data_IF_636247720332
#
_entry.id   IF_636247720332
#
_cell.length_a   1.000
_cell.length_b   1.000
_cell.length_c   1.000
_cell.angle_alpha   90.00
_cell.angle_beta   90.00
_cell.angle_gamma   90.00
#
_symmetry.space_group_name_H-M   'P 1'
#
loop_
_entity.id
_entity.type
_entity.pdbx_description
1 polymer ?
#
# COMPACT_ATOMS: atom_id res chain seq x y z
N UNK A 1 -44.89 -0.54 -49.40
CA UNK A 1 -44.40 -0.04 -48.08
C UNK A 1 -43.40 -1.33 -48.05
N UNK A 2 -42.16 -1.29 -48.16
CA UNK A 2 -40.66 -2.28 -47.39
C UNK A 2 -39.57 -1.63 -48.35
N UNK A 3 -39.29 -0.29 -48.13
CA UNK A 3 -37.98 -0.29 -48.20
C UNK A 3 -36.83 1.08 -47.33
N UNK A 4 -37.76 1.47 -46.06
CA UNK A 4 -37.39 1.66 -44.98
C UNK A 4 -36.53 1.45 -43.77
N UNK A 5 -36.62 -0.18 -43.91
CA UNK A 5 -36.08 -0.76 -42.26
C UNK A 5 -34.13 -1.40 -42.71
N UNK A 6 -34.15 -1.51 -44.27
CA UNK A 6 -32.62 -2.48 -44.40
C UNK A 6 -31.65 -1.24 -44.27
N UNK A 7 -31.90 0.43 -44.14
CA UNK A 7 -30.94 0.99 -44.02
C UNK A 7 -30.23 1.03 -42.73
N UNK A 8 -31.77 1.14 -41.43
CA UNK A 8 -31.55 1.37 -39.89
C UNK A 8 -30.50 0.18 -39.52
N UNK A 9 -30.66 -1.18 -40.01
CA UNK A 9 -30.46 -2.09 -39.52
C UNK A 9 -28.87 -2.35 -40.06
N UNK A 10 -28.90 -2.04 -41.31
CA UNK A 10 -26.83 -2.05 -41.58
C UNK A 10 -26.47 -0.56 -41.09
N UNK A 11 -26.71 0.26 -40.28
CA UNK A 11 -25.95 1.39 -39.85
C UNK A 11 -25.70 0.69 -38.36
N UNK A 12 -27.03 0.68 -37.72
CA UNK A 12 -26.94 -0.07 -36.16
C UNK A 12 -25.72 -1.11 -36.38
N UNK A 13 -25.68 -2.12 -37.21
CA UNK A 13 -24.70 -3.03 -37.54
C UNK A 13 -23.63 -2.58 -37.22
N UNK A 14 -23.10 -1.42 -38.18
CA UNK A 14 -21.39 -0.84 -38.23
C UNK A 14 -21.41 -0.21 -37.13
N UNK A 15 -22.14 0.34 -36.24
CA UNK A 15 -22.13 0.98 -35.57
C UNK A 15 -21.71 -0.26 -33.92
N UNK A 16 -22.64 -0.84 -33.96
CA UNK A 16 -22.19 -2.42 -33.11
C UNK A 16 -20.78 -2.58 -33.25
N UNK A 17 -20.82 -3.22 -34.94
CA UNK A 17 -19.22 -3.40 -34.67
C UNK A 17 -18.12 -2.45 -34.72
N UNK A 18 -18.25 -0.99 -34.64
CA UNK A 18 -17.03 0.05 -33.99
C UNK A 18 -17.39 0.30 -32.67
N UNK A 19 -18.29 -0.16 -32.09
CA UNK A 19 -18.35 0.11 -30.70
C UNK A 19 -17.16 -1.48 -30.29
N UNK A 20 -17.45 -2.70 -30.82
CA UNK A 20 -16.99 -3.92 -30.09
C UNK A 20 -15.36 -3.69 -30.95
N UNK A 21 -15.27 -3.16 -31.88
CA UNK A 21 -14.05 -2.79 -32.04
C UNK A 21 -13.03 -1.55 -31.12
N UNK A 22 -13.83 -0.95 -30.75
CA UNK A 22 -13.15 0.00 -29.84
C UNK A 22 -12.74 -0.64 -28.48
N UNK A 23 -14.04 -1.32 -28.14
CA UNK A 23 -14.27 -2.32 -26.52
C UNK A 23 -12.88 -3.32 -26.87
N UNK A 24 -12.20 -3.60 -27.72
CA UNK A 24 -11.89 -4.91 -28.21
C UNK A 24 -10.27 -4.36 -28.22
N UNK A 25 -10.27 -2.90 -28.84
CA UNK A 25 -9.17 -2.55 -28.72
C UNK A 25 -8.27 -1.40 -27.59
N UNK A 26 -9.73 -1.21 -27.06
CA UNK A 26 -9.55 0.15 -26.02
C UNK A 26 -9.82 -0.88 -24.20
N UNK A 27 -10.73 -1.22 -24.74
CA UNK A 27 -10.96 -1.95 -23.15
C UNK A 27 -10.10 -2.86 -22.02
N UNK A 28 -9.05 -3.51 -23.15
CA UNK A 28 -7.63 -4.26 -22.11
C UNK A 28 -6.62 -3.07 -21.30
N UNK A 29 -7.04 -2.01 -21.56
CA UNK A 29 -6.27 -0.52 -20.54
C UNK A 29 -7.32 -0.05 -19.85
N UNK A 30 -8.48 -0.66 -19.56
CA UNK A 30 -9.22 -0.62 -18.67
C UNK A 30 -9.57 -1.72 -18.25
N UNK A 31 -8.95 -2.96 -18.07
CA UNK A 31 -9.45 -3.88 -17.72
C UNK A 31 -10.89 -5.29 -18.44
N UNK A 32 -11.22 -4.16 -19.22
CA UNK A 32 -12.54 -4.83 -20.04
C UNK A 32 -12.26 -6.05 -20.93
N UNK A 33 -12.21 -7.21 -21.25
CA UNK A 33 -11.96 -8.36 -21.89
C UNK A 33 -13.34 -9.05 -22.42
N UNK A 34 -13.26 -8.89 -23.97
CA UNK A 34 -14.43 -9.36 -24.32
C UNK A 34 -14.08 -11.04 -24.84
N UNK A 35 -12.32 -10.87 -25.44
CA UNK A 35 -11.54 -12.15 -25.33
C UNK A 35 -10.24 -11.91 -25.14
N UNK A 36 -9.50 -13.36 -24.70
CA UNK A 36 -8.39 -12.97 -24.42
C UNK A 36 -7.55 -12.04 -25.15
N UNK A 37 -6.84 -10.87 -24.38
CA UNK A 37 -5.68 -10.26 -25.03
C UNK A 37 -4.94 -11.16 -25.69
N UNK A 38 -4.05 -10.62 -26.88
CA UNK A 38 -2.62 -11.25 -27.76
C UNK A 38 -1.77 -10.74 -26.55
N UNK A 39 -0.44 -11.88 -26.39
CA UNK A 39 0.70 -10.91 -26.08
C UNK A 39 0.92 -9.75 -26.39
N UNK A 40 1.28 -9.13 -27.36
CA UNK A 40 1.54 -7.79 -27.28
C UNK A 40 0.04 -6.97 -26.94
N UNK A 41 -1.00 -6.92 -26.95
CA UNK A 41 -2.01 -6.78 -26.54
C UNK A 41 -1.94 -6.39 -24.70
N UNK A 42 -1.76 -7.55 -24.26
CA UNK A 42 -1.50 -7.99 -22.75
C UNK A 42 0.22 -7.12 -22.49
N UNK A 43 1.26 -6.74 -22.79
CA UNK A 43 2.26 -6.14 -22.67
C UNK A 43 2.04 -4.85 -22.78
N UNK A 44 1.09 -4.30 -24.09
CA UNK A 44 0.65 -2.88 -24.30
C UNK A 44 -0.09 -2.61 -22.76
N UNK A 45 -0.84 -3.05 -22.43
CA UNK A 45 -1.93 -2.67 -21.03
C UNK A 45 -0.73 -2.41 -20.03
N UNK A 46 -0.26 -3.68 -19.66
CA UNK A 46 0.92 -3.66 -18.55
C UNK A 46 2.02 -2.53 -18.93
N UNK A 47 2.41 -2.37 -19.73
CA UNK A 47 3.42 -0.97 -20.10
C UNK A 47 2.40 0.59 -19.71
N UNK A 48 1.20 0.99 -20.72
CA UNK A 48 0.45 1.37 -20.20
C UNK A 48 -0.20 1.77 -18.60
N UNK A 49 -0.31 0.40 -17.42
CA UNK A 49 -0.41 0.93 -16.26
C UNK A 49 0.91 1.65 -15.74
N UNK A 50 2.04 1.34 -16.08
CA UNK A 50 3.12 1.68 -15.82
C UNK A 50 3.50 3.06 -15.82
N UNK A 51 2.46 3.79 -16.44
CA UNK A 51 2.86 5.52 -16.79
C UNK A 51 2.27 6.13 -15.71
N UNK A 52 1.84 5.86 -14.39
CA UNK A 52 1.66 6.47 -13.06
C UNK A 52 2.54 6.05 -12.31
N UNK A 53 3.77 5.34 -12.60
CA UNK A 53 4.89 5.04 -12.14
C UNK A 53 5.48 6.81 -11.29
N UNK A 54 6.47 6.69 -10.53
CA UNK A 54 7.35 7.77 -10.06
C UNK A 54 8.17 8.32 -10.68
N UNK A 55 8.98 7.17 -10.57
CA UNK A 55 10.36 7.45 -11.81
C UNK A 55 10.64 7.44 -12.96
N UNK A 56 9.16 7.78 -13.86
CA UNK A 56 9.36 7.75 -15.28
C UNK A 56 10.06 9.28 -15.63
N UNK A 57 11.31 8.97 -16.43
CA UNK A 57 12.16 10.33 -17.05
C UNK A 57 11.53 10.45 -18.33
N UNK A 58 12.39 11.57 -18.97
CA UNK A 58 12.08 12.46 -20.46
C UNK A 58 11.98 10.98 -21.29
N UNK A 59 13.04 9.66 -21.27
CA UNK A 59 13.26 8.92 -21.89
C UNK A 59 12.02 7.71 -22.12
N UNK A 60 10.98 8.06 -20.93
CA UNK A 60 9.81 6.27 -20.58
C UNK A 60 9.51 6.37 -22.22
N UNK A 61 8.78 7.40 -22.95
CA UNK A 61 8.26 6.82 -23.99
C UNK A 61 9.09 6.15 -25.27
N UNK A 62 10.19 6.34 -25.24
CA UNK A 62 10.94 5.59 -26.33
C UNK A 62 11.30 4.31 -25.44
N UNK A 63 11.72 4.13 -24.40
CA UNK A 63 12.21 2.92 -24.08
C UNK A 63 10.78 2.00 -23.80
N UNK A 64 9.00 2.54 -23.61
CA UNK A 64 8.33 1.55 -23.84
C UNK A 64 7.84 1.56 -25.27
N UNK A 65 8.08 2.07 -25.90
CA UNK A 65 8.49 1.56 -27.88
C UNK A 65 9.57 0.68 -27.83
N UNK A 66 10.58 0.48 -27.58
CA UNK A 66 11.39 -0.53 -27.97
C UNK A 66 10.70 -1.76 -26.87
N UNK A 67 10.59 -1.81 -25.74
CA UNK A 67 9.69 -2.50 -25.10
C UNK A 67 9.06 -3.31 -25.88
N UNK A 68 7.69 -2.04 -26.77
CA UNK A 68 6.55 -3.31 -27.26
C UNK A 68 7.56 -3.58 -28.21
N UNK A 69 8.28 -3.30 -29.15
CA UNK A 69 9.03 -3.66 -30.13
C UNK A 69 10.00 -5.47 -29.80
N UNK A 70 10.23 -5.36 -28.51
CA UNK A 70 11.01 -6.68 -28.51
C UNK A 70 9.75 -7.85 -27.67
N UNK A 71 8.46 -8.03 -27.32
CA UNK A 71 7.52 -8.46 -27.15
C UNK A 71 6.94 -8.50 -28.67
N UNK A 72 6.80 -7.99 -29.14
CA UNK A 72 6.18 -8.13 -30.65
C UNK A 72 5.88 -9.61 -31.42
N UNK A 73 7.12 -10.53 -31.00
CA UNK A 73 7.47 -11.97 -31.15
C UNK A 73 7.02 -12.70 -30.51
N UNK A 74 6.07 -12.55 -28.95
CA UNK A 74 5.77 -13.07 -27.59
C UNK A 74 4.64 -13.96 -28.60
N UNK A 75 5.01 -15.47 -28.25
CA UNK A 75 3.88 -16.34 -28.59
C UNK A 75 2.72 -16.61 -27.56
N UNK A 76 3.24 -16.27 -25.90
CA UNK A 76 2.30 -16.47 -24.85
C UNK A 76 2.89 -15.08 -24.10
N UNK A 77 1.87 -14.92 -22.57
CA UNK A 77 2.34 -13.90 -21.93
C UNK A 77 3.53 -13.85 -21.39
N UNK A 78 3.81 -15.27 -21.05
CA UNK A 78 5.08 -15.58 -20.12
C UNK A 78 6.41 -15.10 -21.06
N UNK A 79 6.65 -14.92 -21.84
CA UNK A 79 7.21 -14.49 -23.36
C UNK A 79 7.45 -12.96 -22.87
N UNK A 80 6.56 -11.84 -22.39
CA UNK A 80 6.36 -10.81 -21.80
C UNK A 80 7.20 -10.41 -20.79
N UNK A 81 6.82 -11.00 -19.95
CA UNK A 81 7.46 -11.05 -18.69
C UNK A 81 8.91 -10.21 -18.13
N UNK A 82 9.92 -11.18 -18.52
CA UNK A 82 11.26 -10.79 -18.51
C UNK A 82 11.29 -9.14 -19.64
N UNK A 83 10.54 -8.71 -20.03
CA UNK A 83 10.34 -7.04 -20.36
C UNK A 83 9.24 -6.49 -19.73
N UNK A 84 8.62 -6.79 -19.17
CA UNK A 84 7.25 -6.40 -18.12
C UNK A 84 8.19 -6.29 -16.69
N UNK A 85 8.85 -7.24 -16.11
CA UNK A 85 9.74 -7.16 -14.82
C UNK A 85 10.80 -5.65 -14.51
N UNK A 86 11.65 -5.99 -16.39
CA UNK A 86 12.55 -4.51 -16.19
C UNK A 86 12.28 -3.22 -16.25
N UNK A 87 10.62 -3.31 -16.81
CA UNK A 87 10.38 -2.08 -17.28
C UNK A 87 9.53 -1.57 -16.04
N UNK A 88 8.69 -2.56 -15.08
CA UNK A 88 8.37 -2.37 -14.24
C UNK A 88 9.49 -1.60 -12.80
N UNK A 89 10.92 -2.26 -12.93
CA UNK A 89 11.83 -1.50 -12.05
C UNK A 89 12.73 -0.71 -12.57
N UNK A 90 12.51 -0.43 -13.89
CA UNK A 90 12.18 0.72 -14.31
C UNK A 90 11.81 2.47 -13.77
N UNK A 91 10.68 1.92 -14.25
CA UNK A 91 9.75 2.95 -14.02
C UNK A 91 9.47 3.20 -12.38
N UNK A 92 9.44 2.35 -11.27
CA UNK A 92 8.59 1.93 -10.22
C UNK A 92 10.05 1.96 -9.61
N UNK A 93 11.19 1.70 -9.52
CA UNK A 93 12.44 1.46 -8.65
C UNK A 93 12.20 0.24 -7.96
N UNK A 94 12.74 0.93 -6.19
CA UNK A 94 13.54 -0.55 -5.38
C UNK A 94 12.13 -0.74 -4.95
N UNK A 95 11.05 -0.33 -4.73
CA UNK A 95 9.44 -0.76 -3.97
C UNK A 95 8.63 -1.32 -5.34
N UNK A 96 9.08 -1.88 -6.46
CA UNK A 96 8.05 -2.20 -7.54
C UNK A 96 8.81 -3.60 -8.15
N UNK A 97 7.50 -4.07 -8.00
CA UNK A 97 7.89 -5.58 -8.49
C UNK A 97 7.01 -6.26 -9.38
N UNK A 98 7.54 -7.04 -10.44
CA UNK A 98 6.27 -7.99 -11.04
C UNK A 98 6.32 -9.09 -11.10
N UNK A 99 5.22 -10.07 -10.55
CA UNK A 99 5.35 -11.18 -10.29
C UNK A 99 4.25 -12.05 -11.02
N UNK A 100 4.86 -13.10 -11.25
CA UNK A 100 3.84 -14.26 -12.12
C UNK A 100 3.15 -14.67 -11.55
N UNK A 101 1.93 -15.25 -11.61
CA UNK A 101 0.79 -15.95 -11.14
C UNK A 101 1.00 -16.69 -10.15
N UNK A 102 2.06 -17.52 -10.28
CA UNK A 102 2.81 -18.34 -9.27
C UNK A 102 3.58 -17.76 -8.13
N UNK A 103 4.28 -16.63 -8.17
CA UNK A 103 4.91 -15.57 -7.48
C UNK A 103 4.20 -14.73 -7.00
N UNK A 104 3.12 -14.69 -7.59
CA UNK A 104 2.01 -13.68 -6.38
C UNK A 104 1.17 -14.70 -5.72
N UNK A 105 1.17 -15.88 -6.31
CA UNK A 105 0.22 -16.78 -5.46
C UNK A 105 1.00 -17.44 -4.07
N UNK A 106 2.03 -17.19 -4.21
CA UNK A 106 3.13 -18.14 -3.11
C UNK A 106 3.00 -16.98 -2.26
N UNK A 107 3.00 -15.56 -2.58
CA UNK A 107 3.83 -14.30 -1.19
C UNK A 107 2.35 -13.85 -0.99
N UNK A 108 1.17 -14.36 -1.02
CA UNK A 108 -0.23 -14.11 -0.63
C UNK A 108 -0.15 -15.74 0.62
N UNK A 109 0.21 -16.87 0.37
CA UNK A 109 0.69 -17.95 1.11
C UNK A 109 1.02 -17.62 2.88
N UNK A 110 2.09 -16.56 3.17
CA UNK A 110 2.59 -15.86 3.39
C UNK A 110 1.48 -15.78 5.30
N UNK A 111 1.65 -16.53 6.30
CA UNK A 111 0.35 -16.93 6.53
C UNK A 111 0.46 -15.44 7.66
N UNK A 112 -0.57 -14.97 7.85
CA UNK A 112 -1.39 -13.40 8.27
C UNK A 112 -0.83 -14.00 9.89
N UNK A 113 -0.24 -13.30 10.29
CA UNK A 113 0.01 -13.39 11.97
C UNK A 113 -1.05 -12.54 12.40
N UNK A 114 -1.72 -13.21 13.59
CA UNK A 114 -2.22 -12.09 14.45
C UNK A 114 -1.70 -11.26 15.16
N UNK A 115 -1.92 -10.09 16.31
CA UNK A 115 -1.19 -9.68 16.73
C UNK A 115 -0.96 -10.08 18.44
N UNK A 116 -0.07 -9.85 19.05
CA UNK A 116 0.47 -10.16 20.39
C UNK A 116 -0.28 -9.03 21.10
N UNK A 117 -0.69 -8.90 22.25
CA UNK A 117 -1.41 -8.45 23.24
C UNK A 117 -0.68 -8.70 24.39
N UNK A 118 -0.42 -7.91 25.23
CA UNK A 118 -0.17 -8.09 26.68
C UNK A 118 -0.24 -6.79 27.59
N UNK A 119 -0.54 -7.18 28.69
CA UNK A 119 -0.50 -5.82 29.41
C UNK A 119 -0.18 -6.00 30.63
N UNK A 120 1.10 -5.73 31.28
CA UNK A 120 1.82 -5.84 32.15
C UNK A 120 2.16 -4.29 32.69
N UNK A 121 2.43 -3.61 33.71
CA UNK A 121 2.56 -2.62 35.05
C UNK A 121 1.59 -1.49 34.18
N UNK A 122 0.55 -1.41 33.94
CA UNK A 122 0.13 -0.49 33.12
C UNK A 122 0.25 -0.10 32.04
N UNK A 123 1.63 -1.10 31.17
CA UNK A 123 1.95 -1.17 29.65
C UNK A 123 0.75 -1.15 29.07
N UNK A 124 0.09 -1.12 27.71
CA UNK A 124 -0.27 -1.89 26.81
C UNK A 124 0.59 -1.93 26.07
N UNK A 125 1.48 -3.44 25.55
CA UNK A 125 1.95 -3.80 24.68
C UNK A 125 1.21 -4.24 23.36
N UNK A 126 1.31 -4.06 22.76
CA UNK A 126 0.68 -4.58 21.25
C UNK A 126 1.74 -4.60 19.93
N UNK A 127 2.16 -5.85 19.70
CA UNK A 127 2.81 -5.92 18.65
C UNK A 127 2.08 -6.52 17.20
N UNK A 128 2.60 -5.97 16.38
CA UNK A 128 1.46 -5.69 15.02
C UNK A 128 3.22 -6.86 14.01
N UNK A 129 2.32 -7.78 13.57
CA UNK A 129 3.33 -8.15 12.68
C UNK A 129 3.01 -7.95 11.00
N UNK A 130 3.55 -8.56 9.70
CA UNK A 130 2.86 -7.84 8.61
C UNK A 130 1.77 -8.53 8.52
N UNK A 131 0.62 -7.94 7.69
CA UNK A 131 -0.56 -8.65 7.05
C UNK A 131 -0.43 -8.56 5.16
N UNK A 132 -1.06 -10.10 5.09
CA UNK A 132 -1.54 -10.13 3.73
C UNK A 132 -3.20 -11.13 3.93
N UNK A 133 -3.31 -11.22 4.71
CA UNK A 133 -4.76 -11.44 4.91
C UNK A 133 -6.18 -10.80 4.37
N UNK A 134 -7.06 -11.95 3.66
CA UNK A 134 -8.03 -11.55 3.53
C UNK A 134 -8.96 -10.48 4.43
N UNK A 135 -10.11 -10.24 4.21
CA UNK A 135 -10.75 -8.80 4.82
C UNK A 135 -11.47 -9.70 6.38
N UNK A 136 -12.05 -11.20 6.13
CA UNK A 136 -12.20 -11.60 7.65
C UNK A 136 -11.17 -11.53 8.91
N UNK A 137 -9.85 -11.91 7.91
CA UNK A 137 -8.43 -11.79 8.93
C UNK A 137 -8.08 -10.33 9.04
N UNK A 138 -8.49 -9.59 8.52
CA UNK A 138 -8.18 -7.96 9.05
C UNK A 138 -9.25 -7.66 9.91
N UNK A 139 -10.35 -7.67 9.79
CA UNK A 139 -11.72 -7.27 10.68
C UNK A 139 -11.14 -7.97 12.29
N UNK A 140 -10.19 -9.27 11.78
CA UNK A 140 -9.96 -10.08 13.56
C UNK A 140 -8.97 -8.82 13.91
N UNK A 141 -7.78 -8.97 13.13
CA UNK A 141 -6.80 -8.37 13.20
C UNK A 141 -7.00 -6.92 13.84
N UNK A 142 -7.89 -5.78 13.39
CA UNK A 142 -8.34 -4.48 13.86
C UNK A 142 -9.10 -5.14 15.30
N UNK A 143 -9.92 -6.32 15.24
CA UNK A 143 -10.85 -5.72 16.85
C UNK A 143 -9.76 -6.31 17.49
N UNK A 144 -9.23 -7.04 17.34
CA UNK A 144 -8.22 -7.66 18.95
C UNK A 144 -7.52 -6.23 19.35
N UNK A 145 -7.12 -5.73 18.32
CA UNK A 145 -6.24 -4.08 18.82
C UNK A 145 -7.31 -3.14 19.32
N UNK A 146 -8.42 -2.81 18.54
CA UNK A 146 -9.45 -1.98 19.12
C UNK A 146 -10.07 -2.46 20.54
N UNK A 147 -10.16 -3.61 20.63
CA UNK A 147 -10.74 -4.63 22.19
C UNK A 147 -9.58 -4.24 23.18
N UNK A 148 -8.17 -4.39 22.97
CA UNK A 148 -7.04 -4.25 23.92
C UNK A 148 -7.10 -2.57 24.50
N UNK A 149 -7.47 -1.48 23.27
CA UNK A 149 -7.27 -0.42 23.12
C UNK A 149 -8.02 0.10 24.02
N UNK A 150 -9.86 -0.19 24.06
CA UNK A 150 -10.80 0.00 24.77
C UNK A 150 -11.14 -1.10 25.96
N UNK A 151 -10.57 -1.99 26.03
CA UNK A 151 -11.66 -2.76 27.75
C UNK A 151 -10.62 -3.04 28.60
N UNK A 152 -9.03 -2.88 28.43
CA UNK A 152 -7.89 -3.23 28.84
C UNK A 152 -7.31 -1.56 29.61
N UNK A 153 -6.99 -1.87 30.92
CA UNK A 153 -7.13 -0.24 31.94
C UNK A 153 -5.21 -0.17 32.02
N UNK A 154 -4.80 0.50 31.32
CA UNK A 154 -3.77 0.85 30.70
C UNK A 154 -3.19 2.52 31.47
N UNK A 155 -1.84 3.18 31.20
CA UNK A 155 -1.56 4.36 30.96
C UNK A 155 -0.14 4.92 30.42
N UNK A 156 -0.41 3.47 29.25
CA UNK A 156 0.87 4.15 28.39
C UNK A 156 1.42 2.32 27.57
N UNK A 157 1.45 3.03 26.33
CA UNK A 157 1.03 1.92 25.27
C UNK A 157 2.63 1.59 24.40
N UNK A 158 3.45 0.34 24.05
CA UNK A 158 3.92 0.28 22.88
C UNK A 158 3.25 -0.46 21.73
N UNK A 159 3.32 0.59 20.49
CA UNK A 159 3.35 -0.67 19.41
C UNK A 159 4.71 -1.01 18.94
N UNK A 160 5.03 -2.21 18.77
CA UNK A 160 6.02 -3.15 18.13
C UNK A 160 5.68 -3.27 17.03
N UNK A 161 6.75 -2.71 16.37
CA UNK A 161 6.83 -2.79 15.03
C UNK A 161 7.74 -3.32 14.04
N UNK A 162 8.97 -3.97 15.07
CA UNK A 162 9.99 -4.63 14.80
C UNK A 162 9.22 -5.87 13.97
N UNK A 163 10.46 -6.06 12.37
CA UNK A 163 9.83 -7.53 11.69
C UNK A 163 8.66 -7.04 11.23
N UNK A 164 7.71 -5.68 10.94
CA UNK A 164 6.91 -6.17 10.19
C UNK A 164 7.51 -5.31 9.12
N UNK A 165 7.64 -6.13 8.11
CA UNK A 165 7.77 -5.99 6.48
C UNK A 165 6.54 -5.15 5.55
N UNK A 166 4.90 -5.11 6.29
CA UNK A 166 4.14 -4.04 5.68
C UNK A 166 2.92 -4.96 5.24
N UNK A 167 2.64 -5.18 3.94
CA UNK A 167 1.27 -5.69 3.33
C UNK A 167 0.01 -4.88 3.56
N UNK A 168 -0.75 -4.81 4.44
CA UNK A 168 -2.57 -4.45 3.93
C UNK A 168 -2.26 -3.15 5.44
N UNK A 169 -2.24 -1.54 4.87
CA UNK A 169 -2.25 -1.09 5.99
C UNK A 169 -3.42 -0.59 7.26
N UNK A 170 -4.67 -0.90 6.03
CA UNK A 170 -6.19 -0.93 6.93
C UNK A 170 -6.10 -1.20 8.30
N UNK A 171 -6.09 -2.79 8.36
CA UNK A 171 -6.41 -3.28 9.76
C UNK A 171 -5.24 -2.63 10.51
N UNK A 172 -4.28 -2.41 10.23
CA UNK A 172 -2.92 -1.95 11.24
C UNK A 172 -3.29 -0.89 11.86
N UNK A 173 -3.79 0.48 10.89
CA UNK A 173 -3.80 1.70 11.41
C UNK A 173 -5.04 1.70 11.94
N UNK A 174 -6.13 0.55 10.95
CA UNK A 174 -7.90 0.92 11.84
C UNK A 174 -7.64 -0.11 13.19
N UNK A 175 -6.92 -0.83 13.90
CA UNK A 175 -6.57 -1.23 14.75
C UNK A 175 -6.05 -0.57 15.71
N UNK A 176 -5.11 0.69 15.60
CA UNK A 176 -4.83 1.58 16.69
C UNK A 176 -5.47 2.92 16.49
N UNK A 177 -6.65 2.95 15.95
CA UNK A 177 -7.42 4.30 15.73
C UNK A 177 -7.79 5.35 17.14
N UNK A 178 -7.64 4.32 18.14
CA UNK A 178 -8.55 4.45 20.19
C UNK A 178 -7.19 6.16 19.89
N UNK A 179 -5.61 5.41 19.80
CA UNK A 179 -4.78 6.12 20.26
C UNK A 179 -4.51 6.99 18.83
N UNK A 180 -4.96 7.25 17.83
CA UNK A 180 -4.51 8.29 16.80
C UNK A 180 -5.20 9.32 16.73
N UNK A 181 -4.63 10.75 16.45
CA UNK A 181 -5.44 11.65 16.12
C UNK A 181 -6.27 11.41 15.16
N UNK A 182 -7.79 12.12 15.46
CA UNK A 182 -8.58 12.28 13.80
C UNK A 182 -7.65 13.43 13.11
N UNK A 183 -7.99 13.50 12.07
CA UNK A 183 -7.38 14.25 10.82
C UNK A 183 -5.98 13.74 9.84
N UNK A 184 -5.24 14.44 9.43
CA UNK A 184 -4.54 13.38 8.34
C UNK A 184 -3.14 13.03 9.09
N UNK A 185 -3.16 11.58 9.10
CA UNK A 185 -1.87 11.03 9.20
C UNK A 185 -0.77 10.85 8.56
N UNK A 186 -0.40 11.02 7.72
CA UNK A 186 0.49 11.13 6.39
C UNK A 186 -0.27 11.40 5.05
N UNK A 187 0.82 12.03 3.50
CA UNK A 187 -0.10 12.00 2.56
C UNK A 187 0.83 11.72 1.53
N UNK A 188 -0.05 10.54 0.69
CA UNK A 188 0.76 10.86 -0.43
C UNK A 188 0.91 11.82 -1.61
N UNK A 189 2.13 11.98 -1.92
CA UNK A 189 2.53 13.26 -3.31
C UNK A 189 2.84 12.11 -4.52
N UNK A 190 2.38 12.61 -5.68
CA UNK A 190 2.01 11.73 -6.73
C UNK A 190 3.29 12.43 -7.67
N UNK A 191 3.62 11.87 -8.61
CA UNK A 191 4.90 12.28 -9.74
C UNK A 191 4.43 13.79 -10.36
N UNK A 192 3.11 14.42 -10.48
CA UNK A 192 2.43 15.36 -10.79
C UNK A 192 2.60 16.34 -9.72
N UNK A 193 3.11 15.91 -8.64
CA UNK A 193 2.68 17.15 -7.18
C UNK A 193 1.76 17.32 -6.78
N UNK A 194 0.51 16.41 -6.92
CA UNK A 194 -0.80 16.19 -6.78
C UNK A 194 -0.39 15.57 -5.17
N UNK A 195 -1.10 16.10 -4.26
CA UNK A 195 -1.00 15.82 -2.56
C UNK A 195 -2.38 15.04 -2.23
N UNK A 196 -2.50 13.89 -1.35
CA UNK A 196 -3.43 13.23 -1.23
C UNK A 196 -3.04 12.62 0.30
N UNK A 197 -4.23 13.40 0.91
CA UNK A 197 -3.99 12.87 2.63
C UNK A 197 -4.37 11.96 2.91
N UNK A 198 -4.18 11.08 3.81
CA UNK A 198 -4.69 9.87 4.31
C UNK A 198 -5.19 10.23 5.64
N UNK A 199 -6.46 10.07 5.42
CA UNK A 199 -6.51 10.60 7.42
C UNK A 199 -7.32 9.46 7.96
N UNK A 200 -7.32 9.40 9.35
CA UNK A 200 -7.95 8.42 10.31
C UNK A 200 -9.71 7.62 9.88
N UNK A 201 -10.54 8.85 9.21
CA UNK A 201 -11.30 8.61 9.00
C UNK A 201 -11.33 7.91 7.53
N UNK A 202 -10.91 7.97 6.65
CA UNK A 202 -10.87 7.40 5.54
C UNK A 202 -10.38 5.87 5.99
N UNK A 203 -9.10 5.74 7.06
CA UNK A 203 -8.84 4.36 7.05
C UNK A 203 -9.48 3.59 7.77
N UNK A 204 -11.09 4.28 8.37
CA UNK A 204 -11.83 3.52 8.99
C UNK A 204 -12.92 3.59 8.60
N UNK A 205 -12.99 3.65 7.11
CA UNK A 205 -14.44 3.90 6.11
C UNK A 205 -15.53 4.17 6.81
N UNK A 206 -15.24 4.95 7.76
CA UNK A 206 -16.64 5.47 8.68
C UNK A 206 -16.39 6.99 8.11
N UNK A 207 -17.68 7.07 8.28
CA UNK A 207 -18.24 8.98 8.80
C UNK A 207 -18.37 8.97 10.35
N UNK A 208 -18.23 8.04 11.01
CA UNK A 208 -18.07 8.51 11.90
C UNK A 208 -16.96 9.10 12.78
N UNK A 209 -17.19 10.35 13.64
CA UNK A 209 -16.44 10.90 14.35
C UNK A 209 -16.43 9.92 15.52
N UNK A 210 -16.28 8.76 15.93
CA UNK A 210 -15.73 8.72 17.18
C UNK A 210 -15.22 9.80 17.78
N UNK A 211 -15.07 10.24 18.90
CA UNK A 211 -15.09 10.75 19.41
C UNK A 211 -13.64 10.49 20.24
N UNK A 212 -12.73 11.26 19.59
CA UNK A 212 -11.23 10.24 19.83
C UNK A 212 -10.86 11.39 20.82
N UNK A 213 -11.25 10.58 21.99
CA UNK A 213 -10.28 11.19 23.04
C UNK A 213 -8.97 10.50 22.60
N UNK A 214 -7.90 10.69 21.97
CA UNK A 214 -6.57 10.68 21.88
C UNK A 214 -6.72 10.85 23.32
N UNK A 215 -6.59 9.68 24.30
CA UNK A 215 -6.21 10.09 25.44
C UNK A 215 -4.72 10.70 25.40
N UNK A 216 -4.63 11.52 25.75
CA UNK A 216 -2.95 11.92 26.27
C UNK A 216 -1.93 11.21 26.81
N UNK A 217 -1.62 9.63 26.76
CA UNK A 217 -1.47 8.37 27.02
C UNK A 217 0.56 8.45 26.54
N UNK A 218 1.09 8.86 27.04
CA UNK A 218 2.47 8.52 26.26
C UNK A 218 2.30 6.58 25.67
N UNK A 219 3.28 7.02 24.21
CA UNK A 219 3.01 6.23 23.27
C UNK A 219 4.59 5.59 23.05
N UNK A 220 5.01 4.55 22.88
CA UNK A 220 6.30 3.79 22.57
C UNK A 220 6.15 3.43 21.04
N UNK A 221 6.91 3.72 20.02
CA UNK A 221 6.86 2.57 18.60
C UNK A 221 8.10 2.04 18.78
N UNK A 222 8.65 0.76 18.47
CA UNK A 222 9.60 -0.27 18.27
C UNK A 222 9.77 0.11 17.00
N UNK A 223 10.92 0.40 16.03
CA UNK A 223 11.07 0.10 14.71
C UNK A 223 12.78 -1.04 14.93
N UNK A 224 12.85 -1.57 13.43
CA UNK A 224 14.21 -1.80 13.34
C UNK A 224 14.56 -1.65 11.97
N UNK A 225 15.68 -2.49 11.30
CA UNK A 225 15.60 -2.54 9.90
C UNK A 225 14.90 -3.37 9.01
N UNK A 226 13.96 -4.35 9.76
CA UNK A 226 13.28 -4.94 8.75
C UNK A 226 11.72 -4.56 8.98
N UNK A 227 11.25 -3.23 9.87
CA UNK A 227 10.24 -2.52 9.37
C UNK A 227 10.10 -2.08 8.47
N UNK A 228 9.66 -2.40 7.34
CA UNK A 228 8.86 -2.03 5.92
C UNK A 228 7.73 -1.49 6.06
N UNK A 229 7.71 -0.83 4.58
CA UNK A 229 6.01 -0.58 3.59
C UNK A 229 5.07 -0.15 4.71
N UNK A 230 4.25 -0.99 4.92
CA UNK A 230 2.61 -0.63 5.62
C UNK A 230 3.27 -0.44 7.16
N UNK A 231 4.24 -0.94 7.83
CA UNK A 231 4.96 -0.76 8.97
C UNK A 231 5.57 0.42 8.92
N UNK A 232 6.21 0.90 8.03
CA UNK A 232 6.77 2.33 8.20
C UNK A 232 6.13 3.43 7.76
N UNK A 233 4.77 3.23 7.08
CA UNK A 233 3.38 4.43 7.10
C UNK A 233 2.69 3.91 8.40
N UNK A 234 2.32 3.05 9.57
CA UNK A 234 1.70 3.13 10.10
C UNK A 234 2.66 3.53 11.47
N UNK A 235 4.36 3.60 11.18
CA UNK A 235 4.67 4.29 12.21
C UNK A 235 4.69 6.15 11.43
N UNK A 236 4.58 6.69 10.47
CA UNK A 236 4.55 8.14 10.09
C UNK A 236 3.26 8.08 10.36
N UNK A 237 1.86 7.39 10.64
CA UNK A 237 0.86 7.96 11.38
C UNK A 237 0.95 8.40 12.76
N UNK A 238 1.57 7.71 13.17
CA UNK A 238 2.47 8.35 15.11
C UNK A 238 3.44 9.56 15.24
N UNK A 239 4.25 9.20 14.23
CA UNK A 239 5.61 10.30 14.19
C UNK A 239 4.91 12.02 13.97
N UNK A 240 5.67 12.94 15.28
CA UNK A 240 5.89 13.72 14.96
C UNK A 240 4.44 14.28 16.22
N UNK A 241 3.41 13.06 16.81
CA UNK A 241 2.90 13.51 17.77
C UNK A 241 3.16 13.58 18.90
N UNK A 242 3.13 14.81 19.90
CA UNK A 242 4.01 15.12 20.84
C UNK A 242 3.64 14.18 22.03
N UNK A 243 3.00 12.84 22.02
CA UNK A 243 2.84 11.91 23.39
C UNK A 243 4.03 10.66 22.61
N UNK A 244 4.46 10.68 21.81
CA UNK A 244 4.74 9.51 20.78
C UNK A 244 6.37 9.88 21.34
N UNK A 245 6.87 8.47 20.82
CA UNK A 245 8.67 8.17 20.75
C UNK A 245 8.51 7.09 20.34
N UNK A 246 9.59 7.23 19.07
CA UNK A 246 9.84 5.76 18.43
C UNK A 246 11.43 5.80 19.02
N UNK A 247 11.89 4.18 19.16
CA UNK A 247 13.02 3.65 19.22
C UNK A 247 13.52 1.98 18.99
N UNK A 248 14.40 2.30 18.78
CA UNK A 248 15.49 1.06 18.05
C UNK A 248 16.38 1.59 16.90
N UNK A 249 16.19 1.15 15.72
CA UNK A 249 17.08 1.10 14.83
C UNK A 249 16.42 2.01 13.28
N UNK A 250 16.93 2.56 12.18
CA UNK A 250 16.43 2.76 11.14
C UNK A 250 15.48 1.85 10.49
N UNK A 251 14.49 2.34 9.63
CA UNK A 251 13.49 1.26 9.20
C UNK A 251 14.23 0.69 7.94
N UNK A 252 13.60 -0.50 7.07
CA UNK A 252 14.05 -0.62 5.84
C UNK A 252 14.07 0.38 4.55
N UNK A 253 13.33 1.42 4.71
CA UNK A 253 13.48 2.64 3.73
C UNK A 253 12.27 2.15 2.47
N UNK A 254 11.47 1.66 2.56
CA UNK A 254 10.22 1.52 1.34
C UNK A 254 9.06 2.52 1.67
N UNK A 255 9.51 3.75 2.09
CA UNK A 255 8.70 4.79 2.38
C UNK A 255 8.04 5.14 1.08
N UNK A 256 7.65 4.38 0.13
CA UNK A 256 6.33 4.72 -0.97
C UNK A 256 5.06 4.71 -1.08
N UNK A 257 3.95 4.95 -1.72
CA UNK A 257 3.02 4.94 -2.05
C UNK A 257 2.90 3.65 -3.44
N UNK A 258 2.13 2.50 -3.09
CA UNK A 258 2.16 1.10 -3.97
C UNK A 258 0.85 1.36 -4.62
N UNK A 259 0.81 1.23 -5.87
CA UNK A 259 -0.48 0.46 -6.56
C UNK A 259 -0.20 -0.69 -7.35
N UNK A 260 -1.78 -1.65 -7.09
CA UNK A 260 -1.16 -3.06 -7.16
C UNK A 260 -1.97 -3.22 -8.48
N UNK A 261 -1.53 -3.67 -9.57
CA UNK A 261 -2.19 -3.84 -11.13
C UNK A 261 -2.32 -5.46 -11.17
N UNK A 262 -3.38 -6.08 -11.09
CA UNK A 262 -3.72 -7.30 -11.65
C UNK A 262 -3.46 -7.32 -13.44
N UNK A 263 -2.81 -8.42 -13.78
CA UNK A 263 -3.00 -8.62 -15.31
C UNK A 263 -3.83 -9.42 -15.96
N UNK A 264 -4.23 -9.82 -16.59
CA UNK A 264 -5.31 -10.82 -17.74
C UNK A 264 -5.06 -12.13 -16.87
N UNK A 265 -3.78 -12.52 -17.01
CA UNK A 265 -3.56 -14.10 -16.28
C UNK A 265 -3.03 -14.01 -15.20
N UNK A 266 -3.40 -13.54 -14.40
CA UNK A 266 -2.93 -13.15 -12.51
C UNK A 266 -1.78 -12.90 -12.40
N UNK A 267 -1.16 -12.68 -13.46
CA UNK A 267 0.44 -11.89 -12.91
C UNK A 267 -0.26 -9.84 -12.30
N UNK A 268 1.12 -10.23 -11.50
CA UNK A 268 0.60 -8.65 -10.92
C UNK A 268 2.28 -7.49 -10.79
N UNK A 269 1.39 -6.33 -11.19
CA UNK A 269 2.73 -4.96 -10.80
C UNK A 269 2.02 -4.59 -9.93
N UNK A 270 3.54 -4.47 -8.52
CA UNK A 270 3.32 -3.97 -7.97
C UNK A 270 4.00 -2.43 -8.13
N UNK A 271 3.39 -1.25 -8.30
CA UNK A 271 4.26 0.01 -8.95
C UNK A 271 4.16 0.93 -7.75
N UNK A 272 5.22 1.39 -7.61
CA UNK A 272 5.22 2.32 -6.77
C UNK A 272 5.08 3.99 -7.66
N UNK A 273 4.19 4.52 -7.07
CA UNK A 273 3.54 5.81 -7.75
C UNK A 273 3.57 7.32 -7.01
N UNK A 274 4.04 7.06 -5.75
CA UNK A 274 3.76 8.47 -5.05
C UNK A 274 5.16 8.45 -3.78
N UNK A 275 5.98 9.49 -3.19
CA UNK A 275 6.19 9.48 -2.19
C UNK A 275 5.20 9.96 -0.88
N UNK A 276 5.81 9.87 0.19
CA UNK A 276 5.05 10.30 1.33
C UNK A 276 5.63 11.06 1.83
N UNK A 277 5.00 12.10 2.63
CA UNK A 277 4.96 13.33 3.11
C UNK A 277 3.99 13.00 4.57
N UNK A 278 5.12 13.63 5.66
CA UNK A 278 4.52 13.55 6.99
C UNK A 278 3.73 14.91 7.31
N UNK A 279 2.84 14.38 8.37
CA UNK A 279 2.48 15.72 9.26
C UNK A 279 3.43 16.75 9.16
N UNK A 280 4.50 17.03 9.25
CA UNK A 280 5.20 18.24 9.72
C UNK A 280 5.64 17.99 8.15
N UNK A 281 5.34 17.64 7.15
CA UNK A 281 6.04 18.22 5.78
C UNK A 281 7.15 17.58 5.03
N UNK A 282 7.83 17.13 5.99
CA UNK A 282 8.77 16.09 5.74
C UNK A 282 8.66 15.05 4.44
N UNK A 283 9.16 15.08 3.49
CA UNK A 283 9.49 13.88 2.61
C UNK A 283 10.06 12.66 2.61
N UNK A 284 9.47 11.57 2.42
CA UNK A 284 10.85 10.24 1.96
C UNK A 284 9.68 9.70 0.42
N UNK A 285 11.26 9.12 0.13
CA UNK A 285 10.86 8.54 -0.93
C UNK A 285 12.56 7.47 -0.84
N UNK A 286 11.72 6.30 -0.27
CA UNK A 286 12.77 4.63 -0.12
C UNK A 286 13.45 5.28 0.51
N UNK A 287 14.00 6.24 1.84
CA UNK A 287 14.50 6.30 2.92
C UNK A 287 14.02 6.05 4.29
N UNK A 288 15.17 5.21 4.75
CA UNK A 288 14.76 4.82 6.46
C UNK A 288 14.09 6.13 7.17
N UNK A 289 13.20 5.66 7.78
CA UNK A 289 12.60 6.44 8.87
C UNK A 289 13.29 6.30 10.35
N UNK A 290 14.26 7.12 10.70
CA UNK A 290 15.21 7.28 11.70
C UNK A 290 13.88 7.22 13.09
N UNK A 291 14.79 6.35 13.94
CA UNK A 291 13.80 6.65 15.58
C UNK A 291 14.64 7.98 16.02
N UNK A 292 13.68 8.08 17.11
CA UNK A 292 13.62 9.26 17.53
C UNK A 292 14.84 8.74 18.81
N UNK A 293 14.92 7.76 19.02
CA UNK A 293 16.20 7.31 19.73
C UNK A 293 16.59 5.79 19.26
N UNK A 294 17.91 5.99 19.20
CA UNK A 294 18.29 4.95 19.13
C UNK A 294 19.55 4.03 19.75
N UNK A 295 18.95 2.52 19.54
CA UNK A 295 19.19 1.84 21.03
C UNK A 295 19.41 0.14 20.11
N UNK A 296 20.22 -0.46 21.25
CA UNK A 296 19.94 -1.56 21.09
C UNK A 296 18.59 -2.40 21.59
N UNK A 297 17.96 -1.86 22.98
CA UNK A 297 17.47 -2.84 23.69
C UNK A 297 15.88 -1.43 23.60
N UNK A 298 15.48 -1.57 22.26
CA UNK A 298 14.48 -0.69 21.99
C UNK A 298 13.13 -0.70 23.29
N UNK A 299 12.73 -2.43 24.01
CA UNK A 299 11.56 -2.21 24.74
C UNK A 299 11.82 -1.65 26.18
N UNK A 300 13.39 -1.84 26.58
CA UNK A 300 13.81 -1.69 27.93
C UNK A 300 13.84 -0.36 28.00
N UNK A 301 14.16 0.31 26.89
CA UNK A 301 14.16 1.77 26.92
C UNK A 301 12.89 2.45 26.80
N UNK A 302 12.06 2.22 26.46
CA UNK A 302 10.70 2.44 26.14
C UNK A 302 10.07 2.50 27.14
N UNK A 303 10.34 1.11 28.11
CA UNK A 303 9.69 0.87 29.44
C UNK A 303 10.23 1.91 30.06
N UNK A 304 10.91 2.46 30.30
CA UNK A 304 11.84 3.14 31.23
C UNK A 304 11.35 4.59 31.12
N UNK A 305 11.00 5.03 29.89
CA UNK A 305 10.37 6.86 29.14
C UNK A 305 9.23 6.27 29.36
N UNK A 306 8.40 5.34 29.13
CA UNK A 306 6.83 5.81 29.62
C UNK A 306 7.06 5.54 31.26
N UNK A 307 7.59 4.46 31.99
CA UNK A 307 7.27 5.04 33.68
C UNK A 307 7.55 6.29 33.94
N UNK A 308 8.30 6.69 33.15
CA UNK A 308 8.75 8.83 33.25
C UNK A 308 7.43 9.13 33.01
N UNK A 309 7.14 8.94 31.69
CA UNK A 309 5.77 9.86 31.87
C UNK A 309 4.78 9.58 32.38
N UNK A 310 4.27 8.11 32.65
CA UNK A 310 2.97 7.92 33.34
C UNK A 310 3.25 8.35 34.78
N UNK A 311 4.33 8.37 35.52
CA UNK A 311 4.47 9.61 36.89
C UNK A 311 4.61 10.81 37.09
N UNK A 312 3.93 11.64 35.55
CA UNK A 312 3.91 13.02 36.14
C UNK A 312 2.74 13.24 35.49
#
# INVERSE_FOLDING_TARGET
>A
MKKGCIGCLGVLGVLLLAVLGAVLHFGPNYDIYLLPPSPEQYAKSALNKMNSALYIDENWSQEKEKALKEVKSAKTYADTYPVLKKMTKRSGGKHSYFYTPKEFRSSQKEESRLPIIKNEDGILYLKLPPFMGNEKEAKTYRTMLHQALTKETYKGVIVDLENNTGGNMYPMIGGLATILPGGTLFQFEYANGQKIATTLSQILASKQTEKNSSQRIPIAILVNGNTASSGEMTTLAFKGLPNVKIFGKPTAGYTTGNMVYSLYDGATIQLTVSRIVDRKGNRYENNPIEPDVTTATPLNDAKIWLQEQMSK
#
